data_IF_708212782838
#
_entry.id   IF_708212782838
#
_cell.length_a   1.000
_cell.length_b   1.000
_cell.length_c   1.000
_cell.angle_alpha   90.00
_cell.angle_beta   90.00
_cell.angle_gamma   90.00
#
_symmetry.space_group_name_H-M   'P 1'
#
loop_
_entity.id
_entity.type
_entity.pdbx_description
1 polymer ?
#
# COMPACT_ATOMS: atom_id res chain seq x y z
N UNK A 1 17.30 -1.11 -23.51
CA UNK A 1 16.49 -0.93 -21.88
C UNK A 1 16.27 0.73 -21.84
N UNK A 2 15.27 1.16 -21.54
CA UNK A 2 15.19 2.85 -21.44
C UNK A 2 15.55 2.60 -19.76
N UNK A 3 16.74 3.24 -19.13
CA UNK A 3 17.06 3.15 -17.74
C UNK A 3 16.60 4.11 -17.17
N UNK A 4 15.22 5.09 -17.91
CA UNK A 4 14.34 5.75 -17.07
C UNK A 4 12.99 5.24 -16.43
N UNK A 5 12.56 3.97 -17.28
CA UNK A 5 11.37 3.08 -17.19
C UNK A 5 11.72 2.28 -16.02
N UNK A 6 13.22 1.62 -16.00
CA UNK A 6 13.57 0.91 -14.71
C UNK A 6 13.91 1.60 -13.39
N UNK A 7 14.16 2.82 -13.22
CA UNK A 7 13.91 4.03 -12.43
C UNK A 7 12.66 3.73 -11.77
N UNK A 8 11.88 4.23 -12.62
CA UNK A 8 10.72 4.36 -11.92
C UNK A 8 9.79 3.39 -11.28
N UNK A 9 10.30 1.87 -11.98
CA UNK A 9 9.57 0.85 -11.08
C UNK A 9 10.39 0.43 -10.04
N UNK A 10 11.78 0.68 -9.67
CA UNK A 10 12.20 0.59 -8.76
C UNK A 10 11.55 1.86 -7.53
N UNK A 11 11.13 2.84 -7.98
CA UNK A 11 10.92 3.85 -6.89
C UNK A 11 9.63 3.43 -6.53
N UNK A 12 8.50 2.76 -7.35
CA UNK A 12 7.28 2.46 -7.26
C UNK A 12 7.37 1.61 -6.07
N UNK A 13 7.96 0.54 -6.31
CA UNK A 13 8.50 -0.61 -5.15
C UNK A 13 9.05 -0.12 -4.28
N UNK A 14 9.73 0.60 -3.88
CA UNK A 14 10.47 1.40 -2.52
C UNK A 14 9.07 1.86 -1.63
N UNK A 15 8.67 2.76 -2.60
CA UNK A 15 7.03 3.36 -2.00
C UNK A 15 6.26 2.65 -1.32
N UNK A 16 5.80 1.63 -2.41
CA UNK A 16 5.37 -0.07 -1.64
C UNK A 16 5.52 -0.65 -0.46
N UNK A 17 7.12 -0.68 -0.48
CA UNK A 17 7.98 -1.14 0.91
C UNK A 17 7.56 -0.15 2.43
N UNK A 18 7.65 1.39 1.95
CA UNK A 18 7.15 1.96 2.96
C UNK A 18 5.78 1.69 3.35
N UNK A 19 5.11 1.71 2.59
CA UNK A 19 3.47 1.77 2.64
C UNK A 19 3.14 0.38 3.40
N UNK A 20 3.61 -0.97 3.17
CA UNK A 20 3.71 -2.30 3.97
C UNK A 20 4.16 -2.10 5.08
N UNK A 21 5.91 -1.85 5.42
CA UNK A 21 5.80 -1.10 7.11
C UNK A 21 5.10 -0.59 7.60
N UNK A 22 4.50 1.03 6.79
CA UNK A 22 3.63 1.22 7.90
C UNK A 22 3.04 0.59 8.00
N UNK A 23 1.99 -0.15 7.31
CA UNK A 23 0.74 -0.85 7.40
C UNK A 23 1.40 -2.05 8.87
N UNK A 24 2.33 -2.86 8.73
CA UNK A 24 3.49 -3.54 10.01
C UNK A 24 3.44 -2.82 11.14
N UNK A 25 3.85 -1.48 10.79
CA UNK A 25 3.38 -0.48 12.47
C UNK A 25 2.62 -0.16 12.80
N UNK A 26 1.32 0.06 12.40
CA UNK A 26 -0.04 0.50 12.41
C UNK A 26 -0.73 -0.89 13.27
N UNK A 27 -0.42 -2.08 12.83
CA UNK A 27 -0.77 -3.73 13.37
C UNK A 27 -0.26 -3.66 15.04
N UNK A 28 1.20 -3.42 14.80
CA UNK A 28 1.74 -4.31 15.88
C UNK A 28 2.02 -2.81 17.31
N UNK A 29 2.10 -1.71 16.66
CA UNK A 29 2.04 -0.30 17.44
C UNK A 29 1.11 0.51 17.97
N UNK A 30 -0.07 0.34 17.15
CA UNK A 30 -1.25 0.93 16.93
C UNK A 30 -1.38 1.55 18.37
N UNK A 31 -1.53 3.05 18.17
CA UNK A 31 -1.74 4.26 19.30
C UNK A 31 -0.73 4.17 19.96
N UNK A 32 0.21 3.51 20.40
CA UNK A 32 1.54 3.16 21.19
C UNK A 32 2.51 4.45 21.20
N UNK A 33 2.67 4.72 20.04
CA UNK A 33 3.95 5.39 19.28
C UNK A 33 3.50 6.86 18.56
N UNK A 34 2.47 6.49 17.54
CA UNK A 34 2.21 7.27 16.81
C UNK A 34 0.82 7.19 16.31
N UNK A 35 0.11 8.25 16.30
CA UNK A 35 -1.91 8.08 16.13
C UNK A 35 -2.09 7.53 15.38
N UNK A 36 -2.93 6.69 15.53
CA UNK A 36 -3.64 5.67 14.60
C UNK A 36 -4.60 6.35 13.01
N UNK A 37 -4.84 7.40 13.21
CA UNK A 37 -4.91 8.08 12.21
C UNK A 37 -4.18 8.67 11.36
N UNK A 38 -2.97 8.85 11.69
CA UNK A 38 -1.64 9.31 10.92
C UNK A 38 -1.39 8.05 10.25
N UNK A 39 -0.95 7.02 10.82
CA UNK A 39 -0.31 5.48 10.60
C UNK A 39 -1.73 5.34 9.04
N UNK A 40 -2.84 5.54 9.38
CA UNK A 40 -3.80 5.17 8.33
C UNK A 40 -4.11 6.00 7.03
N UNK A 41 -3.64 7.72 7.56
CA UNK A 41 -3.50 8.14 6.22
C UNK A 41 -2.15 8.31 5.45
N UNK A 42 -1.52 8.01 5.91
CA UNK A 42 0.17 7.87 5.28
C UNK A 42 0.67 6.55 4.81
N UNK A 43 -0.46 5.47 5.15
CA UNK A 43 -0.32 3.99 4.96
C UNK A 43 -1.17 4.08 3.41
N UNK A 44 -2.33 4.42 3.64
CA UNK A 44 -3.42 4.85 2.43
C UNK A 44 -2.56 5.95 1.14
N UNK A 45 -2.01 7.08 1.79
CA UNK A 45 -1.26 7.67 0.43
C UNK A 45 -0.58 6.89 0.09
N UNK A 46 0.84 6.10 0.97
CA UNK A 46 2.06 5.82 0.21
C UNK A 46 0.90 4.89 -0.45
N UNK A 47 0.36 3.70 -0.08
CA UNK A 47 -0.38 3.12 -1.52
C UNK A 47 -0.90 2.94 -2.65
N UNK A 48 -1.65 4.25 -2.56
CA UNK A 48 -2.42 4.92 -3.40
C UNK A 48 -1.17 5.46 -4.74
N UNK A 49 -0.25 5.98 -3.98
CA UNK A 49 1.25 6.39 -4.95
C UNK A 49 2.24 5.32 -5.53
N UNK A 50 2.09 4.33 -4.87
CA UNK A 50 2.81 2.79 -5.28
C UNK A 50 1.87 2.50 -6.49
N UNK A 51 0.66 2.71 -6.19
CA UNK A 51 0.03 1.87 -7.25
C UNK A 51 -0.46 2.64 -8.98
N UNK A 52 0.09 4.14 -8.40
CA UNK A 52 -0.55 5.01 -9.77
C UNK A 52 1.21 5.12 -10.57
N UNK A 53 2.34 4.93 -9.87
CA UNK A 53 3.45 4.65 -10.20
C UNK A 53 3.80 3.33 -10.70
N UNK A 54 2.96 2.61 -10.15
CA UNK A 54 3.44 1.31 -10.62
C UNK A 54 2.38 1.36 -12.40
N UNK A 55 1.51 1.22 -12.01
CA UNK A 55 0.79 1.22 -13.44
C UNK A 55 1.70 2.34 -14.49
N UNK A 56 2.02 3.77 -14.24
CA UNK A 56 2.78 3.95 -15.23
C UNK A 56 4.03 3.25 -15.59
N UNK A 57 4.93 2.24 -14.70
CA UNK A 57 5.95 1.81 -15.25
C UNK A 57 5.47 0.16 -15.54
N UNK A 58 4.21 -0.34 -15.37
CA UNK A 58 3.54 -1.51 -15.86
C UNK A 58 4.43 -2.41 -16.66
N UNK A 59 5.52 -1.76 -17.90
CA UNK A 59 5.82 -2.20 -18.96
C UNK A 59 7.37 -3.17 -18.44
N UNK A 60 7.80 -2.40 -16.91
CA UNK A 60 9.03 -2.95 -16.53
C UNK A 60 8.62 -4.27 -15.21
N UNK A 61 9.55 -5.09 -14.83
CA UNK A 61 9.11 -6.70 -14.06
C UNK A 61 8.56 -5.37 -12.33
N UNK A 62 9.17 -4.66 -12.45
CA UNK A 62 9.49 -3.84 -10.40
C UNK A 62 7.99 -3.24 -10.67
N UNK A 63 7.52 -2.93 -11.81
CA UNK A 63 6.93 -1.91 -11.65
C UNK A 63 5.35 -2.96 -11.40
N UNK A 64 4.84 -4.05 -12.58
CA UNK A 64 4.38 -5.00 -12.17
C UNK A 64 4.41 -5.64 -11.12
N UNK A 65 5.06 -6.15 -10.34
CA UNK A 65 5.73 -6.42 -9.12
C UNK A 65 4.51 -5.80 -7.89
N UNK A 66 5.15 -4.60 -8.22
CA UNK A 66 4.19 -3.10 -7.17
C UNK A 66 2.92 -3.19 -7.65
N UNK A 67 2.31 -3.28 -8.69
CA UNK A 67 1.54 -3.17 -9.12
C UNK A 67 0.59 -3.95 -8.27
N UNK A 68 1.07 -5.37 -8.72
CA UNK A 68 0.17 -6.66 -8.10
C UNK A 68 0.02 -6.39 -6.58
N UNK A 69 1.12 -6.39 -6.41
CA UNK A 69 1.31 -6.06 -4.73
C UNK A 69 0.80 -5.15 -4.02
N UNK A 70 0.83 -3.73 -4.69
CA UNK A 70 -0.28 -2.49 -4.30
C UNK A 70 -1.96 -3.15 -3.95
N UNK A 71 -2.07 -3.44 -5.12
CA UNK A 71 -3.65 -3.77 -5.48
C UNK A 71 -4.27 -4.66 -4.31
N UNK A 72 -3.41 -5.96 -4.41
CA UNK A 72 -3.46 -7.38 -3.59
C UNK A 72 -3.73 -6.37 -2.08
N UNK A 73 -2.92 -5.55 -1.57
CA UNK A 73 -2.59 -5.13 -0.04
C UNK A 73 -3.91 -3.85 -0.01
N UNK A 74 -4.29 -3.23 -1.19
CA UNK A 74 -5.37 -2.59 -0.79
C UNK A 74 -6.71 -3.03 -0.70
N UNK A 75 -6.61 -4.42 -1.69
CA UNK A 75 -7.50 -5.39 -1.82
C UNK A 75 -8.17 -5.91 -0.18
N UNK A 76 -6.97 -6.49 0.68
CA UNK A 76 -7.39 -7.10 1.99
C UNK A 76 -7.60 -6.00 2.50
N UNK A 77 -7.55 -4.56 2.61
CA UNK A 77 -7.78 -3.83 3.80
C UNK A 77 -8.73 -3.54 3.22
N UNK A 78 -9.67 -3.48 2.14
CA UNK A 78 -10.85 -2.83 1.97
C UNK A 78 -11.82 -4.20 2.39
N UNK A 79 -11.21 -4.89 1.93
CA UNK A 79 -11.84 -6.59 2.51
C UNK A 79 -11.88 -6.83 3.82
N UNK A 80 -11.22 -6.61 4.30
CA UNK A 80 -11.14 -6.41 6.16
C UNK A 80 -11.87 -5.32 6.82
N UNK A 81 -11.86 -3.86 6.30
CA UNK A 81 -13.06 -3.05 6.22
C UNK A 81 -13.91 -3.20 6.19
N UNK A 82 -14.06 -4.14 5.14
CA UNK A 82 -16.35 -4.73 4.95
C UNK A 82 -16.87 -5.57 5.75
N UNK A 83 -15.54 -6.91 6.02
CA UNK A 83 -15.65 -7.72 6.98
C UNK A 83 -16.12 -7.54 8.66
N UNK A 84 -15.48 -6.17 8.92
CA UNK A 84 -15.76 -5.94 10.12
C UNK A 84 -16.40 -4.67 9.96
N UNK A 85 -17.31 -4.63 9.22
CA UNK A 85 -19.03 -3.76 9.35
C UNK A 85 -19.45 -4.44 9.22
N UNK A 86 -19.68 -5.38 8.64
CA UNK A 86 -20.37 -6.85 8.57
C UNK A 86 -20.81 -7.62 9.90
N UNK A 87 -19.29 -7.60 10.59
CA UNK A 87 -19.48 -8.12 11.78
C UNK A 87 -20.18 -7.14 13.00
N UNK A 88 -19.99 -6.31 13.23
CA UNK A 88 -19.87 -5.12 14.35
C UNK A 88 -21.27 -3.97 13.84
N UNK A 89 -21.82 -4.37 12.38
CA UNK A 89 -23.15 -3.83 12.29
C UNK A 89 -24.27 -4.76 12.49
N UNK A 90 -24.12 -5.96 13.42
CA UNK A 90 -25.07 -6.78 13.97
C UNK A 90 -25.44 -5.84 15.47
N UNK A 91 -26.79 -5.86 15.39
CA UNK A 91 -27.52 -4.80 16.23
C UNK A 91 -27.31 -5.71 17.78
#
# INVERSE_FOLDING_TARGET
MNNQEDSMGLFAFIVFLIGVITFVLYIFTGNTIISDTILMITMGVTLVLSLILSVISRKNRWGKFSLYGSGSVIGLIILFYIAMSIIWNQP
#
